data_IF_034122011356
#
_entry.id   IF_034122011356
#
_cell.length_a   1.000
_cell.length_b   1.000
_cell.length_c   1.000
_cell.angle_alpha   90.00
_cell.angle_beta   90.00
_cell.angle_gamma   90.00
#
_symmetry.space_group_name_H-M   'P 1'
#
loop_
_entity.id
_entity.type
_entity.pdbx_description
1 polymer ?
#
# COMPACT_ATOMS: atom_id res chain seq x y z
N UNK A 1 -45.21 -24.77 7.82
CA UNK A 1 -44.86 -24.69 6.24
C UNK A 1 -45.00 -23.41 5.52
N UNK A 2 -44.75 -22.33 5.67
CA UNK A 2 -44.97 -21.04 4.63
C UNK A 2 -43.74 -20.51 4.22
N UNK A 3 -43.94 -20.13 2.81
CA UNK A 3 -42.82 -19.97 1.77
C UNK A 3 -42.27 -18.79 2.02
N UNK A 4 -40.29 -18.92 1.83
CA UNK A 4 -39.96 -18.10 1.52
C UNK A 4 -39.61 -17.03 0.68
N UNK A 5 -39.96 -15.60 1.03
CA UNK A 5 -40.18 -14.90 0.45
C UNK A 5 -37.88 -14.78 -0.66
N UNK A 6 -38.68 -14.92 -1.72
CA UNK A 6 -37.22 -15.03 -2.52
C UNK A 6 -37.06 -13.14 -2.69
N UNK A 7 -35.58 -13.04 -2.10
CA UNK A 7 -34.63 -11.77 -2.19
C UNK A 7 -35.09 -11.46 -3.66
N UNK A 8 -34.91 -10.04 -3.87
CA UNK A 8 -34.93 -9.63 -5.13
C UNK A 8 -33.40 -9.34 -5.53
N UNK A 9 -33.26 -9.44 -7.03
CA UNK A 9 -31.54 -9.45 -7.24
C UNK A 9 -31.24 -8.04 -7.29
N UNK A 10 -31.84 -6.86 -6.63
CA UNK A 10 -31.78 -5.50 -6.71
C UNK A 10 -31.04 -4.71 -5.99
N UNK A 11 -30.55 -5.54 -4.74
CA UNK A 11 -30.02 -4.87 -3.48
C UNK A 11 -28.80 -4.45 -3.44
N UNK A 12 -29.02 -3.27 -4.00
CA UNK A 12 -27.40 -2.26 -4.09
C UNK A 12 -27.16 -2.74 -2.59
N UNK A 13 -26.08 -2.23 -2.48
CA UNK A 13 -25.21 -1.78 -0.97
C UNK A 13 -26.07 -0.85 -0.54
N UNK A 14 -26.80 -1.21 0.64
CA UNK A 14 -27.05 -0.02 1.53
C UNK A 14 -26.33 1.06 1.27
N UNK A 15 -26.30 2.29 1.17
CA UNK A 15 -25.16 3.80 1.47
C UNK A 15 -25.36 3.55 2.77
N UNK A 16 -24.06 3.03 3.25
CA UNK A 16 -23.21 3.87 4.53
C UNK A 16 -23.48 5.38 4.67
N UNK A 17 -24.65 5.35 5.76
CA UNK A 17 -24.77 6.59 6.55
C UNK A 17 -24.13 7.45 6.23
N UNK A 18 -23.92 8.52 5.23
CA UNK A 18 -22.71 9.49 5.30
C UNK A 18 -23.06 10.56 6.69
N UNK A 19 -21.85 10.67 7.11
CA UNK A 19 -22.30 12.05 7.92
C UNK A 19 -22.58 13.37 7.78
N UNK A 20 -23.31 14.01 8.37
CA UNK A 20 -24.27 15.53 7.74
C UNK A 20 -23.15 16.53 7.15
N UNK A 21 -23.65 16.75 6.12
CA UNK A 21 -23.47 17.26 4.59
C UNK A 21 -22.25 17.10 3.67
N UNK A 22 -22.12 15.62 3.64
CA UNK A 22 -21.72 14.58 2.57
C UNK A 22 -22.83 14.79 1.65
N UNK A 23 -22.64 14.48 0.14
CA UNK A 23 -23.45 14.22 -0.71
C UNK A 23 -22.41 13.57 -1.88
N UNK A 24 -22.81 12.41 -1.97
CA UNK A 24 -22.26 11.64 -3.56
C UNK A 24 -23.17 11.40 -4.81
N UNK A 25 -22.46 11.73 -5.74
CA UNK A 25 -23.08 11.85 -7.10
C UNK A 25 -22.79 11.34 -7.80
N UNK A 26 -23.37 9.57 -8.13
CA UNK A 26 -22.72 8.58 -8.50
C UNK A 26 -23.12 8.78 -9.93
N UNK A 27 -22.57 8.40 -10.74
CA UNK A 27 -22.28 8.17 -11.86
C UNK A 27 -23.66 7.38 -12.92
N UNK A 28 -24.19 7.71 -13.91
CA UNK A 28 -24.89 6.91 -14.13
C UNK A 28 -24.86 5.15 -15.11
N UNK A 29 -23.37 5.40 -15.39
CA UNK A 29 -22.63 4.51 -16.11
C UNK A 29 -21.78 3.76 -15.53
N UNK A 30 -21.15 4.49 -14.63
CA UNK A 30 -19.62 3.84 -13.86
C UNK A 30 -20.52 3.28 -12.67
N UNK A 31 -21.04 2.04 -12.53
CA UNK A 31 -21.39 1.31 -11.50
C UNK A 31 -20.46 0.18 -10.62
N UNK A 32 -19.56 0.20 -11.62
CA UNK A 32 -18.36 -0.48 -10.15
C UNK A 32 -18.02 -1.94 -10.90
N UNK A 33 -19.17 -2.46 -12.02
CA UNK A 33 -19.81 -3.93 -11.63
C UNK A 33 -18.14 -4.82 -12.39
N UNK A 34 -18.22 -6.10 -11.65
CA UNK A 34 -16.98 -7.09 -12.13
C UNK A 34 -16.91 -7.14 -13.92
N UNK A 35 -15.52 -6.80 -14.34
CA UNK A 35 -15.39 -7.03 -15.50
C UNK A 35 -14.30 -7.55 -16.03
N UNK A 36 -14.06 -8.61 -17.00
CA UNK A 36 -12.53 -9.26 -17.31
C UNK A 36 -11.69 -7.77 -17.95
N UNK A 37 -10.63 -8.39 -18.34
CA UNK A 37 -9.90 -7.44 -19.10
C UNK A 37 -9.72 -6.92 -20.05
N UNK A 38 -10.57 -7.10 -20.94
CA UNK A 38 -11.27 -6.45 -22.01
C UNK A 38 -12.54 -5.35 -21.79
N UNK A 39 -12.90 -5.61 -20.75
CA UNK A 39 -14.23 -4.61 -20.09
C UNK A 39 -15.47 -5.11 -20.44
N UNK A 40 -15.26 -6.56 -20.43
CA UNK A 40 -16.78 -7.29 -20.61
C UNK A 40 -17.07 -7.93 -19.03
N UNK A 41 -18.72 -7.74 -18.76
CA UNK A 41 -19.07 -7.97 -17.92
C UNK A 41 -18.93 -9.85 -17.30
N UNK A 42 -18.27 -9.75 -16.15
CA UNK A 42 -18.66 -11.41 -15.71
C UNK A 42 -19.61 -11.46 -15.13
N UNK A 43 -20.01 -12.81 -15.44
CA UNK A 43 -20.84 -13.35 -14.04
C UNK A 43 -20.63 -13.27 -12.83
N UNK A 44 -21.69 -12.77 -11.82
CA UNK A 44 -21.64 -13.04 -10.64
C UNK A 44 -21.25 -13.84 -10.27
N UNK A 45 -21.53 -15.05 -10.31
CA UNK A 45 -21.33 -16.80 -9.99
C UNK A 45 -20.03 -17.24 -10.35
N UNK A 46 -19.27 -16.70 -10.87
CA UNK A 46 -17.80 -16.95 -11.27
C UNK A 46 -16.91 -17.19 -10.45
N UNK A 47 -16.19 -18.60 -10.40
CA UNK A 47 -15.70 -18.36 -8.91
C UNK A 47 -14.09 -17.83 -9.50
N UNK A 48 -13.78 -16.70 -8.30
CA UNK A 48 -12.32 -16.18 -8.53
C UNK A 48 -11.14 -17.11 -8.95
N UNK A 49 -10.25 -16.63 -9.86
CA UNK A 49 -8.96 -17.42 -10.11
C UNK A 49 -8.57 -17.99 -8.87
N UNK A 50 -7.80 -19.60 -8.52
CA UNK A 50 -7.58 -19.70 -7.28
C UNK A 50 -5.95 -18.69 -7.02
N UNK A 51 -6.66 -18.35 -5.65
CA UNK A 51 -4.93 -17.57 -5.69
C UNK A 51 -3.94 -18.53 -5.52
N UNK A 52 -2.72 -18.69 -5.74
CA UNK A 52 -1.76 -19.03 -5.00
C UNK A 52 -1.56 -19.16 -3.41
N UNK A 53 -1.96 -19.68 -2.73
CA UNK A 53 -1.70 -19.77 -1.43
C UNK A 53 -0.30 -19.71 -1.54
N UNK A 54 0.23 -17.78 -0.92
CA UNK A 54 1.51 -17.81 -0.27
C UNK A 54 1.79 -18.99 0.71
N UNK A 55 3.21 -19.49 0.82
CA UNK A 55 3.57 -20.50 2.12
C UNK A 55 3.37 -19.45 3.12
N UNK A 56 3.08 -20.04 4.11
CA UNK A 56 2.78 -19.10 5.64
C UNK A 56 4.33 -18.67 6.05
N UNK A 57 5.42 -19.40 5.87
CA UNK A 57 6.72 -18.89 6.08
C UNK A 57 7.02 -18.53 4.96
N UNK A 58 6.46 -18.01 3.61
CA UNK A 58 7.14 -17.36 2.46
C UNK A 58 7.63 -15.33 3.44
N UNK A 59 8.31 -15.64 4.24
CA UNK A 59 9.09 -14.73 4.51
C UNK A 59 10.00 -14.03 3.56
N UNK A 60 9.71 -13.93 2.11
CA UNK A 60 10.57 -13.14 1.66
C UNK A 60 11.48 -12.14 1.48
N UNK A 61 12.60 -11.71 1.39
CA UNK A 61 13.46 -11.33 1.50
C UNK A 61 14.11 -11.21 2.96
N UNK A 62 13.71 -11.51 4.24
CA UNK A 62 14.02 -11.79 5.17
C UNK A 62 14.33 -12.99 5.76
N UNK A 63 14.92 -13.40 6.62
CA UNK A 63 15.38 -14.72 6.65
C UNK A 63 14.36 -15.98 7.51
N UNK A 64 13.82 -15.03 8.36
CA UNK A 64 12.25 -15.65 9.16
C UNK A 64 11.22 -14.36 9.53
N UNK A 65 10.63 -14.32 10.11
CA UNK A 65 9.15 -13.68 11.01
C UNK A 65 10.08 -12.73 12.04
N UNK A 66 10.97 -13.21 12.32
CA UNK A 66 11.54 -12.59 13.57
C UNK A 66 12.45 -11.41 13.00
N UNK A 67 13.06 -11.07 11.48
CA UNK A 67 13.66 -10.63 11.11
C UNK A 67 12.80 -9.25 9.93
N UNK A 68 11.68 -9.86 9.90
CA UNK A 68 10.63 -9.15 9.62
C UNK A 68 10.26 -7.93 11.08
N UNK A 69 9.62 -8.57 11.60
CA UNK A 69 8.76 -8.06 12.82
C UNK A 69 9.85 -6.81 13.31
N UNK A 70 11.48 -7.59 13.38
CA UNK A 70 12.17 -6.22 13.87
C UNK A 70 12.35 -5.19 13.32
N UNK A 71 12.39 -5.55 11.55
CA UNK A 71 12.66 -4.10 10.40
C UNK A 71 11.12 -3.43 10.72
N UNK A 72 9.73 -4.10 10.90
CA UNK A 72 8.47 -3.27 10.87
C UNK A 72 9.33 -2.22 12.62
N UNK A 73 9.29 -2.84 13.55
CA UNK A 73 9.08 -1.98 14.41
C UNK A 73 10.43 -1.04 14.29
N UNK A 74 11.50 -1.11 14.19
CA UNK A 74 12.56 -0.23 13.74
C UNK A 74 12.30 0.79 12.91
N UNK A 75 11.65 0.35 12.10
CA UNK A 75 11.85 1.14 11.01
C UNK A 75 10.30 2.39 11.05
N UNK A 76 8.95 1.86 11.39
CA UNK A 76 7.36 2.11 11.35
C UNK A 76 6.98 2.47 12.64
N UNK A 77 7.48 1.95 13.70
CA UNK A 77 6.83 1.80 15.24
C UNK A 77 7.41 2.69 16.15
N UNK A 78 8.73 2.48 15.95
CA UNK A 78 9.92 3.23 16.70
C UNK A 78 10.77 4.53 16.05
N UNK A 79 10.61 4.26 14.53
CA UNK A 79 11.03 5.50 13.96
C UNK A 79 12.65 5.70 14.09
N UNK A 80 13.43 4.71 14.46
CA UNK A 80 14.26 4.60 14.81
C UNK A 80 15.79 5.26 14.27
N UNK A 81 16.74 6.30 14.33
CA UNK A 81 17.60 6.80 13.32
C UNK A 81 18.55 5.85 13.47
N UNK A 82 18.90 6.31 11.78
CA UNK A 82 20.49 5.12 11.58
C UNK A 82 21.24 5.45 12.31
N UNK A 83 21.90 5.64 12.99
CA UNK A 83 22.83 6.36 13.85
C UNK A 83 22.44 4.80 15.15
N UNK A 84 21.09 5.15 15.87
CA UNK A 84 20.36 4.29 16.39
C UNK A 84 20.38 2.65 16.43
N UNK A 85 20.21 2.93 14.91
CA UNK A 85 19.80 1.35 14.23
C UNK A 85 21.48 0.46 14.57
N UNK A 86 22.37 1.13 13.85
CA UNK A 86 23.95 0.75 14.06
C UNK A 86 24.35 0.51 15.50
N UNK A 87 24.01 1.33 16.10
CA UNK A 87 23.95 1.45 17.70
C UNK A 87 23.67 -0.02 18.21
N UNK A 88 22.38 -0.57 18.05
CA UNK A 88 21.58 -1.80 18.22
C UNK A 88 22.30 -3.01 17.85
N UNK A 89 22.50 -2.93 16.42
CA UNK A 89 23.16 -4.35 15.87
C UNK A 89 24.45 -4.92 16.41
N UNK A 90 25.33 -3.40 16.56
CA UNK A 90 26.41 -3.50 17.48
C UNK A 90 26.35 -4.30 18.86
N UNK A 91 25.47 -3.78 19.43
CA UNK A 91 25.05 -3.88 20.96
C UNK A 91 24.68 -5.70 21.01
N UNK A 92 23.52 -6.43 19.38
CA UNK A 92 23.54 -7.34 19.12
C UNK A 92 24.85 -8.45 18.96
N UNK A 93 25.77 -8.06 18.00
CA UNK A 93 26.44 -8.39 17.51
C UNK A 93 27.57 -8.76 19.13
N UNK A 94 27.66 -7.97 19.66
CA UNK A 94 28.47 -8.16 21.06
C UNK A 94 28.14 -8.86 22.04
N UNK A 95 26.61 -8.97 21.99
CA UNK A 95 26.06 -9.98 23.35
C UNK A 95 26.05 -10.94 22.73
N UNK A 96 25.36 -11.49 21.09
CA UNK A 96 25.50 -12.75 20.57
C UNK A 96 26.78 -14.04 20.45
N UNK A 97 27.88 -12.98 20.81
CA UNK A 97 29.48 -13.54 20.39
C UNK A 97 29.57 -14.67 21.63
N UNK A 98 28.26 -15.65 22.07
CA UNK A 98 29.16 -16.38 23.46
C UNK A 98 29.58 -18.04 22.33
N UNK A 99 30.54 -18.40 23.33
CA UNK A 99 31.33 -19.21 23.00
C UNK A 99 31.34 -20.24 22.17
N UNK A 100 29.84 -20.78 22.10
CA UNK A 100 29.54 -22.13 21.25
C UNK A 100 28.53 -21.19 20.14
N UNK A 101 28.92 -21.21 19.16
CA UNK A 101 28.18 -21.03 17.84
C UNK A 101 27.64 -19.80 17.87
N UNK A 102 27.57 -18.52 18.15
CA UNK A 102 26.89 -17.31 18.54
C UNK A 102 26.08 -17.17 16.94
N UNK A 103 24.58 -16.35 17.28
CA UNK A 103 24.02 -16.00 16.30
C UNK A 103 24.13 -14.47 16.13
N UNK A 104 24.06 -14.54 14.82
CA UNK A 104 24.67 -12.98 13.60
C UNK A 104 23.53 -11.91 14.57
N UNK A 105 23.80 -10.83 14.39
CA UNK A 105 22.53 -9.87 14.52
C UNK A 105 21.64 -9.93 13.09
N UNK A 106 20.70 -9.51 13.93
CA UNK A 106 19.69 -9.59 12.29
C UNK A 106 19.48 -8.98 11.21
N UNK A 107 20.38 -7.61 11.34
CA UNK A 107 20.64 -6.39 10.77
C UNK A 107 22.20 -6.66 11.13
N UNK A 108 22.93 -6.15 9.92
CA UNK A 108 24.31 -5.84 9.87
C UNK A 108 24.73 -4.61 10.51
N UNK A 109 23.71 -3.46 9.93
CA UNK A 109 23.59 -2.81 9.74
C UNK A 109 22.19 -1.62 9.29
N UNK A 110 22.53 -0.59 9.55
CA UNK A 110 21.01 0.36 9.13
C UNK A 110 20.69 0.09 8.08
N UNK A 111 21.99 0.12 7.04
CA UNK A 111 21.78 0.17 5.31
C UNK A 111 21.29 -0.92 4.75
N UNK A 112 22.14 -2.39 5.56
CA UNK A 112 21.03 -3.56 4.98
C UNK A 112 19.72 -3.63 5.57
N UNK A 113 18.74 -2.98 6.50
CA UNK A 113 17.46 -3.07 7.01
C UNK A 113 17.25 -2.26 5.66
N UNK A 114 16.92 -0.71 5.91
CA UNK A 114 16.68 -0.12 4.76
C UNK A 114 16.74 -0.58 3.32
N UNK A 115 18.06 -1.78 2.76
CA UNK A 115 17.99 -2.28 1.40
C UNK A 115 16.42 -3.52 1.79
N UNK A 116 16.98 -4.41 2.47
CA UNK A 116 15.94 -5.35 2.80
C UNK A 116 14.54 -4.69 2.65
N UNK A 117 14.11 -3.44 3.01
CA UNK A 117 12.85 -2.46 3.41
C UNK A 117 11.96 -2.82 1.38
N UNK A 118 13.61 -1.98 0.79
CA UNK A 118 13.25 -1.27 -0.24
C UNK A 118 13.35 -2.16 -1.57
N UNK A 119 13.88 -3.60 -0.73
CA UNK A 119 13.78 -5.18 -1.92
C UNK A 119 12.43 -5.56 -1.81
N UNK A 120 11.34 -5.59 -0.66
CA UNK A 120 9.88 -6.31 -0.50
C UNK A 120 9.19 -5.83 -1.55
N UNK A 121 8.85 -7.06 -2.13
CA UNK A 121 8.26 -6.92 -3.35
C UNK A 121 6.67 -6.64 -3.02
N UNK A 122 6.60 -6.55 -1.86
CA UNK A 122 4.88 -6.88 -1.26
C UNK A 122 3.68 -5.01 -1.96
N UNK A 123 3.44 -5.05 -3.34
CA UNK A 123 2.74 -3.62 -3.82
C UNK A 123 3.47 -3.07 -4.66
N UNK A 124 4.49 -3.13 -5.28
CA UNK A 124 5.43 -2.55 -5.55
C UNK A 124 4.84 -1.65 -6.56
N UNK A 125 4.26 -0.82 -6.60
CA UNK A 125 3.80 0.63 -7.38
C UNK A 125 5.65 1.20 -7.08
N UNK A 126 6.29 1.56 -8.34
CA UNK A 126 7.20 2.44 -7.53
C UNK A 126 6.81 3.79 -7.57
N UNK A 127 7.96 4.47 -6.47
CA UNK A 127 7.47 5.99 -6.80
C UNK A 127 7.89 6.66 -8.22
N UNK A 128 7.18 7.32 -8.63
CA UNK A 128 7.33 8.29 -9.58
C UNK A 128 7.23 10.22 -9.35
N UNK A 129 7.59 10.71 -10.36
CA UNK A 129 8.01 12.10 -10.03
C UNK A 129 7.82 12.78 -10.85
N UNK A 130 7.61 13.99 -10.90
CA UNK A 130 7.80 15.10 -11.89
C UNK A 130 7.97 16.63 -11.52
N UNK A 131 8.57 17.34 -12.27
CA UNK A 131 8.85 18.78 -11.86
C UNK A 131 7.81 19.83 -12.52
N UNK A 132 7.65 20.64 -11.33
CA UNK A 132 6.58 21.24 -11.47
C UNK A 132 7.25 23.05 -11.31
N UNK A 133 7.05 23.88 -12.40
CA UNK A 133 7.05 25.29 -11.95
C UNK A 133 6.02 26.04 -12.19
N UNK A 134 6.18 27.40 -11.87
CA UNK A 134 4.93 27.99 -11.74
C UNK A 134 4.68 29.02 -13.05
N UNK A 135 3.57 28.80 -14.00
CA UNK A 135 3.80 29.01 -15.19
C UNK A 135 2.73 30.36 -15.85
N UNK A 136 2.68 30.88 -14.58
CA UNK A 136 1.41 31.75 -14.44
C UNK A 136 1.92 33.13 -14.74
N UNK A 137 1.30 34.37 -14.62
CA UNK A 137 2.09 35.66 -14.61
C UNK A 137 2.49 36.40 -13.34
N UNK A 138 3.92 37.03 -13.75
CA UNK A 138 4.59 37.20 -12.24
C UNK A 138 4.11 38.55 -12.23
N UNK A 139 4.08 38.97 -11.15
CA UNK A 139 4.05 39.99 -10.46
C UNK A 139 5.03 41.57 -11.00
N UNK A 140 4.95 42.49 -11.19
CA UNK A 140 6.11 43.16 -11.69
C UNK A 140 6.84 43.45 -10.74
N UNK A 141 7.07 43.84 -9.74
CA UNK A 141 7.87 43.61 -8.79
C UNK A 141 7.60 42.43 -7.43
N UNK A 142 8.70 42.14 -6.82
CA UNK A 142 8.99 41.40 -5.94
C UNK A 142 8.35 40.36 -5.60
N UNK A 143 8.76 39.42 -7.39
CA UNK A 143 8.47 37.94 -7.03
C UNK A 143 8.71 36.76 -6.32
N UNK A 144 7.50 36.61 -5.47
CA UNK A 144 8.06 35.22 -4.89
C UNK A 144 8.71 34.09 -5.38
N UNK A 145 10.07 33.91 -4.18
CA UNK A 145 10.75 32.47 -4.93
C UNK A 145 9.81 31.11 -5.37
N UNK A 146 9.06 31.19 -4.70
CA UNK A 146 8.31 30.18 -4.95
C UNK A 146 7.46 29.82 -6.43
N UNK A 147 7.70 31.49 -6.82
CA UNK A 147 7.20 31.37 -8.35
C UNK A 147 7.94 30.96 -9.17
N UNK A 148 9.24 30.85 -8.75
CA UNK A 148 10.85 31.07 -9.58
C UNK A 148 11.49 29.70 -9.73
N UNK A 149 11.15 28.94 -8.49
CA UNK A 149 11.49 27.44 -8.17
C UNK A 149 10.88 26.64 -9.16
N UNK A 150 11.75 25.48 -8.95
CA UNK A 150 11.20 24.40 -9.38
C UNK A 150 11.01 23.12 -8.79
N UNK A 151 9.80 22.52 -8.78
CA UNK A 151 9.36 21.57 -7.23
C UNK A 151 9.71 20.29 -7.97
N UNK A 152 9.73 19.38 -7.34
CA UNK A 152 9.59 18.04 -7.37
C UNK A 152 8.24 17.23 -6.61
N UNK A 153 7.52 16.48 -7.27
CA UNK A 153 6.53 15.83 -6.77
C UNK A 153 6.54 14.97 -6.97
N UNK A 154 6.75 13.72 -5.58
CA UNK A 154 6.84 12.43 -5.65
C UNK A 154 4.99 12.24 -5.31
N UNK A 155 5.18 10.82 -6.19
CA UNK A 155 3.81 10.49 -6.50
C UNK A 155 3.52 8.85 -6.42
N UNK A 156 2.66 8.16 -6.29
CA UNK A 156 2.62 6.40 -6.37
C UNK A 156 1.46 6.62 -7.81
N UNK A 157 2.04 6.02 -8.79
CA UNK A 157 0.78 6.03 -9.83
C UNK A 157 -0.15 5.19 -9.77
N UNK A 158 -1.33 6.10 -9.81
CA UNK A 158 -2.68 5.97 -9.11
C UNK A 158 -3.31 4.39 -9.78
N UNK A 159 -3.01 4.18 -10.89
CA UNK A 159 -3.52 3.64 -11.71
C UNK A 159 -3.23 2.02 -11.34
N UNK A 160 -1.55 2.07 -11.24
CA UNK A 160 -0.89 0.85 -10.52
C UNK A 160 -1.42 0.02 -9.30
N UNK A 161 -1.41 1.62 -8.37
CA UNK A 161 -2.10 1.13 -6.83
C UNK A 161 -3.38 0.78 -6.73
N UNK A 162 -4.45 0.94 -7.56
CA UNK A 162 -5.97 0.29 -7.79
C UNK A 162 -5.89 -0.94 -8.93
N UNK A 163 -4.95 -1.17 -9.58
CA UNK A 163 -4.69 -2.66 -9.96
C UNK A 163 -4.38 -3.20 -8.71
N UNK A 164 -2.99 -3.35 -8.22
CA UNK A 164 -2.67 -3.85 -6.48
C UNK A 164 -3.60 -3.98 -6.05
N UNK A 165 -4.61 -3.03 -5.68
CA UNK A 165 -5.81 -3.10 -4.46
C UNK A 165 -6.67 -4.16 -4.98
N UNK A 166 -7.18 -4.02 -6.44
CA UNK A 166 -8.22 -4.59 -6.71
C UNK A 166 -7.70 -6.26 -7.35
N UNK A 167 -6.60 -6.63 -6.91
CA UNK A 167 -5.87 -8.17 -7.18
C UNK A 167 -5.74 -8.70 -5.92
N UNK A 168 -5.46 -7.82 -5.30
CA UNK A 168 -5.98 -8.49 -3.71
C UNK A 168 -7.38 -8.53 -2.88
N UNK A 169 -7.56 -9.70 -2.80
CA UNK A 169 -8.93 -9.91 -2.13
C UNK A 169 -8.78 -9.61 -0.32
N UNK A 170 -8.34 -9.20 -0.04
CA UNK A 170 -8.00 -8.35 1.55
C UNK A 170 -8.65 -6.59 1.46
N UNK A 171 -8.67 -6.33 0.20
CA UNK A 171 -9.18 -5.19 -0.23
C UNK A 171 -10.63 -5.59 -0.54
N UNK A 172 -11.28 -6.40 -0.70
CA UNK A 172 -12.70 -6.75 -1.07
C UNK A 172 -13.83 -6.19 -0.13
N UNK A 173 -14.25 -5.26 -0.64
CA UNK A 173 -15.35 -4.44 0.13
C UNK A 173 -14.40 -3.14 0.90
N UNK A 174 -13.11 -2.79 1.16
CA UNK A 174 -12.48 -2.31 1.48
C UNK A 174 -12.67 -0.53 1.38
N UNK A 175 -13.26 -0.42 -0.14
CA UNK A 175 -13.43 0.87 -0.78
C UNK A 175 -14.44 0.98 -1.61
N UNK A 176 -14.75 2.03 -2.17
CA UNK A 176 -16.25 2.31 -2.79
C UNK A 176 -15.55 2.14 -4.25
N UNK A 177 -16.11 1.43 -5.00
CA UNK A 177 -15.85 0.87 -6.16
C UNK A 177 -16.86 1.78 -7.13
N UNK A 178 -17.74 2.35 -6.87
CA UNK A 178 -18.48 3.05 -7.74
C UNK A 178 -18.11 5.06 -7.31
N UNK A 179 -17.63 4.88 -8.62
CA UNK A 179 -17.20 7.14 -8.78
C UNK A 179 -18.40 7.80 -8.28
N UNK A 180 -18.13 8.80 -7.29
CA UNK A 180 -18.96 9.74 -7.36
C UNK A 180 -18.63 11.13 -6.54
#
# INVERSE_FOLDING_TARGET
>A
MSPSSANNPHDYPVPTKLAPGIVHDYHNELTGDICDANGWEIDLNTLPPPISEKDPNDWALYCDQMQFETAEFLFKNAEMSAGNIDRLCDLWGGSLHTQEGGYAPLFADHKQLYKTIDSTPLGDVPWDSFKLKYSGDHPMSNIPPWMDQMYEFWFHPAHSLIVNMLANTEFDGKFDYVPY
#
